data_IF_150410946008
#
_entry.id   IF_150410946008
#
_cell.length_a   1.000
_cell.length_b   1.000
_cell.length_c   1.000
_cell.angle_alpha   90.00
_cell.angle_beta   90.00
_cell.angle_gamma   90.00
#
_symmetry.space_group_name_H-M   'P 1'
#
loop_
_entity.id
_entity.type
_entity.pdbx_description
1 polymer ?
#
# COMPACT_ATOMS: atom_id res chain seq x y z
N UNK A 1 -22.13 96.75 17.35
CA UNK A 1 -21.88 96.56 19.10
C UNK A 1 -21.11 95.34 18.56
N UNK A 2 -19.74 95.39 19.22
CA UNK A 2 -18.80 93.93 19.69
C UNK A 2 -19.40 92.66 20.07
N UNK A 3 -18.92 91.48 19.93
CA UNK A 3 -18.47 90.41 20.58
C UNK A 3 -17.91 89.68 20.05
N UNK A 4 -16.46 89.45 19.37
CA UNK A 4 -15.98 88.53 19.75
C UNK A 4 -15.81 87.24 20.53
N UNK A 5 -15.51 86.35 19.62
CA UNK A 5 -15.10 84.64 20.33
C UNK A 5 -14.74 83.93 19.31
N UNK A 6 -13.54 84.03 18.86
CA UNK A 6 -12.51 82.42 19.16
C UNK A 6 -12.71 81.52 19.95
N UNK A 7 -12.99 80.28 19.26
CA UNK A 7 -12.65 79.00 20.37
C UNK A 7 -11.53 78.78 20.12
N UNK A 8 -11.10 77.92 21.56
CA UNK A 8 -8.88 77.83 21.88
C UNK A 8 -8.91 76.62 21.19
N UNK A 9 -7.81 76.44 20.43
CA UNK A 9 -6.86 75.55 19.99
C UNK A 9 -7.42 74.10 21.00
N UNK A 10 -8.13 72.79 19.82
CA UNK A 10 -8.92 71.74 19.98
C UNK A 10 -7.71 71.31 19.80
N UNK A 11 -6.83 70.64 21.26
CA UNK A 11 -6.02 70.02 21.80
C UNK A 11 -5.61 68.65 20.70
N UNK A 12 -4.30 68.20 20.20
CA UNK A 12 -4.25 67.25 19.58
C UNK A 12 -4.16 65.84 20.44
N UNK A 13 -5.29 64.84 20.09
CA UNK A 13 -5.12 63.93 21.37
C UNK A 13 -3.59 63.38 21.15
N UNK A 14 -3.50 62.55 22.08
CA UNK A 14 -1.99 61.83 22.59
C UNK A 14 -2.11 60.60 21.41
N UNK A 15 -1.27 60.94 20.57
CA UNK A 15 -0.79 59.73 19.57
C UNK A 15 -0.43 58.76 20.35
N UNK A 16 -1.71 57.22 20.89
CA UNK A 16 -1.46 56.71 21.68
C UNK A 16 0.23 55.71 20.73
N UNK A 17 1.37 55.71 21.06
CA UNK A 17 1.97 54.87 21.00
C UNK A 17 2.92 53.89 21.85
N UNK A 18 1.72 52.82 22.46
CA UNK A 18 1.97 52.23 23.71
C UNK A 18 1.25 51.12 23.39
N UNK A 19 1.19 49.85 22.84
CA UNK A 19 0.87 48.82 23.41
C UNK A 19 0.67 47.88 22.06
N UNK A 20 0.14 48.04 20.99
CA UNK A 20 -0.63 47.37 20.45
C UNK A 20 0.62 46.90 18.93
N UNK A 21 1.66 47.47 18.69
CA UNK A 21 2.65 46.75 17.39
C UNK A 21 3.37 45.35 18.84
N UNK A 22 3.57 45.09 19.91
CA UNK A 22 3.97 44.02 20.47
C UNK A 22 3.37 42.85 20.44
N UNK A 23 1.15 43.18 20.85
CA UNK A 23 0.49 42.66 20.68
C UNK A 23 0.11 41.67 19.43
N UNK A 24 0.24 42.49 17.59
CA UNK A 24 0.21 42.53 16.85
C UNK A 24 1.74 41.42 16.24
N UNK A 25 2.50 41.48 16.44
CA UNK A 25 3.71 40.72 16.51
C UNK A 25 3.76 39.48 17.02
N UNK A 26 3.28 39.16 18.20
CA UNK A 26 3.26 37.83 18.68
C UNK A 26 1.73 37.01 18.04
N UNK A 27 0.94 38.05 17.60
CA UNK A 27 -0.16 37.28 16.73
C UNK A 27 0.03 36.86 15.84
N UNK A 28 1.40 37.94 14.96
CA UNK A 28 1.08 37.38 13.81
C UNK A 28 2.11 36.43 13.59
N UNK A 29 3.00 35.94 14.24
CA UNK A 29 3.99 34.71 14.69
C UNK A 29 3.50 33.22 15.18
N UNK A 30 2.34 33.36 15.67
CA UNK A 30 1.45 32.44 16.38
C UNK A 30 0.46 31.76 15.10
N UNK A 31 0.01 33.19 14.22
CA UNK A 31 -0.52 32.89 12.93
C UNK A 31 0.31 32.02 11.75
N UNK A 32 1.36 32.30 11.99
CA UNK A 32 2.51 32.00 10.75
C UNK A 32 2.52 29.94 11.24
N UNK A 33 2.72 30.15 12.20
CA UNK A 33 3.16 29.09 12.92
C UNK A 33 1.93 27.71 13.03
N UNK A 34 0.85 28.48 12.77
CA UNK A 34 -0.44 27.30 12.83
C UNK A 34 -0.82 27.52 11.33
N UNK A 35 -0.71 28.24 10.21
CA UNK A 35 -0.52 28.16 9.14
C UNK A 35 0.34 26.83 8.35
N UNK A 36 1.51 27.43 9.22
CA UNK A 36 2.48 25.71 8.82
C UNK A 36 2.18 24.69 9.33
N UNK A 37 1.54 24.41 10.27
CA UNK A 37 0.74 23.06 11.04
C UNK A 37 -0.06 22.69 10.59
N UNK A 38 -0.73 23.52 9.56
CA UNK A 38 -2.15 22.88 9.23
C UNK A 38 -1.78 22.80 7.40
N UNK A 39 -0.77 23.42 6.51
CA UNK A 39 -0.08 23.23 5.91
C UNK A 39 0.64 21.73 5.56
N UNK A 40 1.05 21.22 6.60
CA UNK A 40 2.05 19.91 7.09
C UNK A 40 0.79 18.94 7.24
N UNK A 41 -0.36 19.28 7.93
CA UNK A 41 -1.28 18.71 8.25
C UNK A 41 -2.12 18.04 6.84
N UNK A 42 -2.59 19.40 5.78
CA UNK A 42 -2.72 19.08 4.67
C UNK A 42 -1.77 18.19 3.68
N UNK A 43 -0.58 18.16 3.86
CA UNK A 43 0.42 17.32 3.32
C UNK A 43 0.38 16.23 3.66
N UNK A 44 0.14 15.89 4.57
CA UNK A 44 0.29 14.27 5.60
C UNK A 44 -1.50 13.83 4.91
N UNK A 45 -2.38 14.70 4.85
CA UNK A 45 -3.66 14.12 4.47
C UNK A 45 -3.82 13.58 2.83
N UNK A 46 -3.02 14.50 2.42
CA UNK A 46 -3.00 14.12 0.74
C UNK A 46 -2.07 13.05 0.68
N UNK A 47 -1.07 12.77 1.13
CA UNK A 47 -0.13 11.84 0.89
C UNK A 47 -0.66 10.09 1.54
N UNK A 48 -1.53 10.07 2.75
CA UNK A 48 -2.34 8.86 3.20
C UNK A 48 -3.48 8.96 1.41
N UNK A 49 -4.19 9.84 1.41
CA UNK A 49 -5.20 9.70 0.31
C UNK A 49 -4.36 8.72 -0.94
N UNK A 50 -3.13 9.80 -1.65
CA UNK A 50 -2.06 9.17 -2.47
C UNK A 50 -2.14 7.86 -2.56
N UNK A 51 -1.62 7.93 -1.45
CA UNK A 51 -1.17 5.66 -0.79
C UNK A 51 -2.25 5.21 -0.95
N UNK A 52 -3.39 5.54 -0.32
CA UNK A 52 -4.82 4.87 -0.28
C UNK A 52 -5.22 4.44 -1.66
N UNK A 53 -5.18 5.18 -2.83
CA UNK A 53 -5.35 5.41 -4.17
C UNK A 53 -4.47 4.21 -4.50
N UNK A 54 -2.94 4.65 -4.86
CA UNK A 54 -2.15 3.76 -5.41
C UNK A 54 -2.38 2.08 -4.78
N UNK A 55 -2.28 2.20 -3.87
CA UNK A 55 -2.78 0.99 -3.03
C UNK A 55 -3.88 0.25 -3.92
N UNK A 56 -5.00 0.86 -4.12
CA UNK A 56 -6.36 0.58 -4.43
C UNK A 56 -6.40 0.21 -5.61
N UNK A 57 -5.40 1.03 -6.71
CA UNK A 57 -4.97 0.54 -8.35
C UNK A 57 -4.25 -0.67 -8.02
N UNK A 58 -3.28 -0.47 -7.74
CA UNK A 58 -2.46 -1.87 -7.73
C UNK A 58 -3.20 -3.06 -7.18
N UNK A 59 -3.80 -2.93 -6.01
CA UNK A 59 -4.89 -4.16 -5.40
C UNK A 59 -5.77 -4.73 -6.73
N UNK A 60 -6.95 -3.34 -7.46
CA UNK A 60 -7.14 -3.81 -8.54
C UNK A 60 -7.04 -4.28 -9.94
N UNK A 61 -5.59 -3.75 -10.46
CA UNK A 61 -5.15 -4.46 -11.26
C UNK A 61 -4.30 -5.59 -10.96
N UNK A 62 -3.82 -6.24 -9.66
CA UNK A 62 -3.62 -7.64 -9.40
C UNK A 62 -4.74 -8.44 -9.49
N UNK A 63 -5.51 -8.27 -8.64
CA UNK A 63 -7.40 -8.71 -9.09
C UNK A 63 -7.77 -8.95 -10.41
N UNK A 64 -7.82 -8.36 -11.18
CA UNK A 64 -7.78 -8.25 -12.34
C UNK A 64 -6.90 -9.20 -13.05
N UNK A 65 -5.60 -9.09 -12.85
CA UNK A 65 -4.30 -10.16 -13.39
C UNK A 65 -4.92 -11.37 -13.41
N UNK A 66 -5.08 -11.97 -12.02
CA UNK A 66 -5.64 -13.13 -11.14
C UNK A 66 -6.96 -13.82 -11.53
N UNK A 67 -7.88 -12.64 -12.03
CA UNK A 67 -8.91 -13.12 -12.33
C UNK A 67 -9.18 -13.73 -13.65
N UNK A 68 -8.18 -13.13 -14.82
CA UNK A 68 -7.12 -13.36 -16.33
C UNK A 68 -6.95 -14.36 -16.42
N UNK A 69 -5.78 -14.70 -15.22
CA UNK A 69 -5.08 -16.12 -15.28
C UNK A 69 -5.92 -17.44 -14.78
N UNK A 70 -6.77 -17.06 -14.00
CA UNK A 70 -7.83 -18.09 -13.48
C UNK A 70 -8.63 -18.09 -13.97
N UNK A 71 -9.59 -17.65 -14.74
CA UNK A 71 -10.20 -17.65 -16.06
C UNK A 71 -9.70 -18.42 -17.39
N UNK A 72 -8.26 -17.93 -17.62
CA UNK A 72 -7.59 -19.09 -18.99
C UNK A 72 -7.64 -20.35 -18.14
N UNK A 73 -7.22 -20.49 -16.81
CA UNK A 73 -6.82 -21.45 -16.27
C UNK A 73 -7.73 -23.20 -16.25
N UNK A 74 -8.82 -21.96 -16.10
CA UNK A 74 -10.48 -22.95 -15.94
C UNK A 74 -10.47 -23.63 -17.20
N UNK A 75 -10.55 -22.16 -18.91
CA UNK A 75 -10.72 -22.67 -20.32
C UNK A 75 -9.85 -23.49 -20.30
N UNK A 76 -8.49 -23.73 -19.73
CA UNK A 76 -7.54 -24.48 -20.42
C UNK A 76 -7.49 -26.29 -20.07
N UNK A 77 -8.36 -26.08 -18.82
CA UNK A 77 -8.77 -27.17 -17.97
C UNK A 77 -9.81 -28.04 -18.66
N UNK A 78 -10.92 -27.33 -19.18
CA UNK A 78 -12.04 -27.68 -19.92
C UNK A 78 -11.20 -28.65 -21.17
N UNK A 79 -10.18 -27.36 -21.83
CA UNK A 79 -10.04 -28.16 -23.02
C UNK A 79 -9.11 -29.16 -23.18
N UNK A 80 -8.06 -29.21 -21.87
CA UNK A 80 -7.13 -30.17 -21.76
C UNK A 80 -7.95 -31.58 -21.26
N UNK A 81 -8.67 -31.42 -20.82
CA UNK A 81 -10.04 -32.80 -20.72
C UNK A 81 -10.25 -33.41 -21.84
N UNK A 82 -10.84 -32.56 -22.83
CA UNK A 82 -11.54 -32.89 -23.97
C UNK A 82 -10.37 -33.53 -24.87
N UNK A 83 -8.96 -32.94 -24.25
CA UNK A 83 -7.54 -33.21 -25.35
C UNK A 83 -7.47 -34.97 -25.06
N UNK A 84 -7.34 -34.83 -23.63
CA UNK A 84 -7.23 -36.33 -22.95
C UNK A 84 -8.12 -37.24 -23.29
N UNK A 85 -9.51 -37.22 -23.27
CA UNK A 85 -10.26 -37.92 -23.98
C UNK A 85 -9.81 -37.97 -25.64
N UNK A 86 -10.22 -37.34 -26.41
CA UNK A 86 -9.62 -37.44 -27.96
C UNK A 86 -8.68 -38.67 -27.93
N UNK A 87 -7.73 -38.57 -26.97
CA UNK A 87 -6.28 -38.89 -26.91
C UNK A 87 -6.85 -40.94 -26.33
N UNK A 88 -7.59 -40.63 -25.75
CA UNK A 88 -8.31 -42.15 -25.24
C UNK A 88 -9.11 -42.50 -26.05
N UNK A 89 -9.84 -41.84 -26.83
CA UNK A 89 -11.27 -42.32 -27.93
C UNK A 89 -9.93 -42.64 -28.99
N UNK A 90 -8.82 -42.33 -29.20
CA UNK A 90 -7.97 -42.77 -30.77
C UNK A 90 -7.40 -43.75 -30.25
N UNK A 91 -6.52 -44.35 -28.59
CA UNK A 91 -6.54 -45.48 -28.11
C UNK A 91 -7.49 -46.46 -28.04
N UNK A 92 -8.79 -45.99 -28.32
CA UNK A 92 -9.44 -47.52 -28.22
C UNK A 92 -9.89 -47.95 -29.36
N UNK A 93 -8.48 -47.52 -30.46
CA UNK A 93 -8.85 -48.13 -31.60
C UNK A 93 -8.55 -49.61 -31.73
N UNK A 94 -7.04 -49.58 -31.09
CA UNK A 94 -6.32 -50.52 -30.60
C UNK A 94 -6.28 -51.21 -29.30
N UNK A 95 -6.78 -50.77 -28.33
CA UNK A 95 -7.20 -51.04 -26.45
C UNK A 95 -8.67 -50.85 -26.82
N UNK A 96 -9.25 -52.20 -25.60
CA UNK A 96 -10.70 -51.34 -25.01
C UNK A 96 -10.79 -50.36 -24.14
N UNK A 97 -11.22 -50.01 -23.87
CA UNK A 97 -11.89 -48.66 -23.53
C UNK A 97 -11.08 -48.11 -21.80
N UNK A 98 -10.68 -49.32 -20.66
CA UNK A 98 -10.30 -49.74 -19.77
C UNK A 98 -9.16 -49.43 -19.69
N UNK A 99 -8.60 -49.77 -20.98
CA UNK A 99 -7.12 -50.19 -20.84
C UNK A 99 -6.68 -48.61 -21.38
N UNK A 100 -7.13 -47.98 -22.08
CA UNK A 100 -7.08 -46.69 -23.06
C UNK A 100 -6.87 -45.90 -22.07
N UNK A 101 -8.15 -46.06 -20.69
CA UNK A 101 -8.27 -44.82 -19.80
C UNK A 101 -7.19 -44.71 -18.51
N UNK A 102 -6.33 -46.29 -18.56
CA UNK A 102 -5.85 -46.31 -17.54
C UNK A 102 -4.69 -45.88 -18.24
N UNK A 103 -3.88 -46.21 -19.33
CA UNK A 103 -2.58 -45.39 -19.88
C UNK A 103 -3.07 -43.65 -19.94
N UNK A 104 -3.71 -43.42 -20.24
CA UNK A 104 -4.40 -41.58 -19.95
C UNK A 104 -3.67 -41.53 -18.47
N UNK A 105 -4.50 -42.06 -17.72
CA UNK A 105 -4.57 -41.72 -16.58
C UNK A 105 -3.24 -41.86 -15.90
N UNK A 106 -2.42 -43.00 -15.91
CA UNK A 106 -1.13 -43.10 -15.60
C UNK A 106 0.05 -41.73 -16.56
N UNK A 107 -0.06 -41.56 -17.68
CA UNK A 107 0.87 -40.30 -18.08
C UNK A 107 0.34 -39.09 -17.21
N UNK A 108 -0.67 -38.84 -17.26
CA UNK A 108 -1.55 -37.73 -15.96
C UNK A 108 -1.03 -37.70 -14.61
N UNK A 109 -1.26 -39.24 -14.00
CA UNK A 109 -0.57 -39.13 -12.73
C UNK A 109 1.23 -39.02 -12.68
N UNK A 110 1.52 -39.02 -13.60
CA UNK A 110 3.59 -39.10 -13.81
C UNK A 110 3.46 -37.56 -13.60
N UNK A 111 2.63 -36.90 -14.75
CA UNK A 111 2.74 -35.60 -14.58
C UNK A 111 2.38 -34.45 -13.44
N UNK A 112 1.65 -34.76 -13.34
CA UNK A 112 0.50 -34.43 -11.51
C UNK A 112 1.92 -34.80 -10.79
N UNK A 113 2.72 -35.50 -10.73
CA UNK A 113 3.65 -35.75 -9.58
C UNK A 113 5.08 -35.11 -9.95
N UNK A 114 5.22 -34.49 -11.52
CA UNK A 114 6.49 -34.25 -11.44
C UNK A 114 6.31 -32.23 -11.41
N UNK A 115 4.77 -32.18 -11.60
CA UNK A 115 4.39 -30.87 -11.31
C UNK A 115 4.22 -30.24 -9.46
N UNK A 116 3.85 -31.82 -9.28
CA UNK A 116 3.83 -31.48 -7.48
C UNK A 116 5.53 -31.29 -6.70
N UNK A 117 6.22 -32.10 -7.70
CA UNK A 117 7.88 -31.71 -7.15
C UNK A 117 8.13 -31.13 -7.47
N UNK A 118 7.96 -30.12 -8.80
CA UNK A 118 8.63 -28.81 -9.13
C UNK A 118 8.32 -27.75 -8.32
N UNK A 119 6.91 -28.01 -8.29
CA UNK A 119 6.25 -26.90 -7.40
C UNK A 119 6.62 -26.52 -5.95
N UNK A 120 6.79 -27.91 -4.99
CA UNK A 120 7.53 -27.82 -3.79
C UNK A 120 8.64 -27.26 -3.99
N UNK A 121 9.76 -27.73 -4.52
CA UNK A 121 11.52 -26.71 -4.91
C UNK A 121 11.04 -25.69 -5.14
N UNK A 122 10.34 -24.99 -6.04
CA UNK A 122 9.80 -23.63 -6.25
C UNK A 122 9.32 -23.01 -5.19
N UNK A 123 8.60 -23.12 -4.37
CA UNK A 123 8.01 -22.72 -3.02
C UNK A 123 8.86 -22.83 -2.27
N UNK A 124 9.92 -24.26 -2.04
CA UNK A 124 10.93 -23.92 -0.85
C UNK A 124 11.90 -23.33 -1.35
N UNK A 125 12.49 -23.10 -2.79
CA UNK A 125 13.56 -22.15 -3.12
C UNK A 125 13.20 -20.38 -3.09
N UNK A 126 11.76 -20.12 -3.45
CA UNK A 126 11.29 -18.86 -2.89
C UNK A 126 11.29 -18.94 -1.76
N UNK A 127 12.11 -18.75 -0.60
CA UNK A 127 11.95 -17.97 0.66
C UNK A 127 10.81 -17.25 0.79
N UNK A 128 9.67 -17.53 0.89
CA UNK A 128 8.78 -16.43 1.14
C UNK A 128 8.60 -16.14 2.54
N UNK A 129 9.59 -16.28 3.40
CA UNK A 129 10.81 -15.70 4.57
C UNK A 129 11.28 -14.63 3.91
N UNK A 130 11.17 -13.43 3.95
CA UNK A 130 12.02 -12.10 3.31
C UNK A 130 13.46 -12.11 4.48
N UNK A 131 14.19 -13.24 4.44
CA UNK A 131 15.14 -13.61 5.70
C UNK A 131 15.43 -11.80 5.80
N UNK A 132 16.22 -11.16 4.68
CA UNK A 132 16.72 -9.47 5.09
C UNK A 132 15.70 -8.97 6.04
N UNK A 133 14.91 -8.79 5.87
CA UNK A 133 13.67 -7.56 6.18
C UNK A 133 13.61 -8.42 7.38
N UNK A 134 13.34 -9.73 8.18
CA UNK A 134 13.42 -10.32 8.90
C UNK A 134 14.37 -10.33 10.22
N UNK A 135 15.53 -10.20 9.63
CA UNK A 135 16.98 -9.71 10.01
C UNK A 135 17.29 -8.05 10.70
N UNK A 136 16.20 -7.26 9.59
CA UNK A 136 16.11 -5.81 10.11
C UNK A 136 15.42 -5.70 11.08
N UNK A 137 14.25 -6.20 10.78
CA UNK A 137 13.46 -5.78 12.26
C UNK A 137 13.92 -6.64 13.38
N UNK A 138 14.68 -7.78 13.59
CA UNK A 138 15.50 -8.24 14.39
C UNK A 138 16.32 -7.41 15.52
N UNK A 139 17.06 -6.78 14.31
CA UNK A 139 18.35 -5.74 14.92
C UNK A 139 17.81 -4.45 15.56
N UNK A 140 16.43 -3.54 14.90
CA UNK A 140 15.69 -2.86 14.99
C UNK A 140 14.84 -3.05 16.69
N UNK A 141 14.80 -3.78 16.59
CA UNK A 141 14.14 -4.42 17.87
C UNK A 141 15.37 -4.57 19.33
N UNK A 142 16.57 -5.24 19.14
CA UNK A 142 17.22 -5.40 19.50
C UNK A 142 17.96 -3.58 20.13
N UNK A 143 18.03 -2.61 18.98
CA UNK A 143 18.56 -0.96 19.38
C UNK A 143 17.64 -0.87 20.16
N UNK A 144 16.42 -0.58 20.01
CA UNK A 144 14.97 -0.29 20.61
C UNK A 144 15.37 -0.44 21.89
N UNK A 145 15.51 -1.55 22.23
CA UNK A 145 15.85 -2.48 23.92
C UNK A 145 17.30 -1.93 24.65
N UNK A 146 17.73 -1.85 24.01
CA UNK A 146 19.27 -1.30 24.44
C UNK A 146 18.92 0.12 24.65
N UNK A 147 18.17 0.95 23.73
CA UNK A 147 17.86 2.38 24.46
C UNK A 147 16.91 2.73 25.54
N UNK A 148 16.38 1.60 25.87
CA UNK A 148 15.37 1.42 26.88
C UNK A 148 16.20 0.97 28.02
N UNK A 149 16.91 0.83 27.75
CA UNK A 149 17.93 0.14 29.45
C UNK A 149 18.77 1.03 29.29
N UNK A 150 19.29 2.05 28.36
CA UNK A 150 20.43 3.28 28.50
C UNK A 150 20.15 4.33 29.59
N UNK A 151 18.59 4.56 29.34
CA UNK A 151 18.01 5.94 29.88
C UNK A 151 17.70 5.00 31.52
N UNK A 152 17.70 4.35 31.48
CA UNK A 152 17.14 4.17 32.75
C UNK A 152 18.21 3.54 34.07
N UNK A 153 19.99 4.02 33.77
CA UNK A 153 21.62 4.28 34.36
C UNK A 153 21.36 5.46 34.67
#
# INVERSE_FOLDING_TARGET
MDTNREPPTGMMPPRRLDGDSAKGEAEGLGTLISGLLKDLQDLVRAEVQLAKTEIQEDATKAGRAIAIIAGGALIGLVGFVFVMLAVMYGLNRWFPDWVSALIVGVVLALAALMLAMNGKSKLSAASLKPEQTIESLKEDQAWAKQQINSVKK
#
